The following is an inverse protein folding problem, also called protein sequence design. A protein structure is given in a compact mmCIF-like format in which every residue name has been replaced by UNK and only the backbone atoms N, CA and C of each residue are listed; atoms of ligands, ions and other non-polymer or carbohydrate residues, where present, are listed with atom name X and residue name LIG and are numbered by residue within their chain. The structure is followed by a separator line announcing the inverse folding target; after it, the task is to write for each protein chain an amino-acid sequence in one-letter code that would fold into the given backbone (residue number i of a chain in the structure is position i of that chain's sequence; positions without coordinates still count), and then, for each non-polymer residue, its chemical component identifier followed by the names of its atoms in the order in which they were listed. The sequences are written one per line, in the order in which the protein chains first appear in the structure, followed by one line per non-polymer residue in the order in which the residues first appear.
data_IF_154267480752
#
_entry.id   IF_154267480752
#
_cell.length_a   1.000
_cell.length_b   1.000
_cell.length_c   1.000
_cell.angle_alpha   90.00
_cell.angle_beta   90.00
_cell.angle_gamma   90.00
#
_symmetry.space_group_name_H-M   'P 1'
#
loop_
_entity.id
_entity.type
_entity.pdbx_description
1 polymer ?
#
# COMPACT_ATOMS: atom_id res chain seq x y z
N UNK A 1 14.49 1.42 7.87
CA UNK A 1 14.24 0.00 6.81
C UNK A 1 12.52 -0.61 6.95
N UNK A 2 11.80 -1.32 6.30
CA UNK A 2 10.89 -1.89 5.90
C UNK A 2 10.74 -2.65 7.14
N UNK A 3 9.51 -3.45 7.53
CA UNK A 3 8.93 -4.94 8.24
C UNK A 3 9.90 -5.82 7.58
N UNK A 4 10.55 -5.81 6.69
CA UNK A 4 10.71 -7.08 5.96
C UNK A 4 12.79 -6.81 6.27
N UNK A 5 12.89 -5.98 7.06
CA UNK A 5 14.56 -6.00 7.08
C UNK A 5 14.79 -5.16 5.56
N UNK A 6 14.24 -4.73 4.72
CA UNK A 6 15.39 -4.38 3.56
C UNK A 6 14.99 -2.65 3.71
N UNK A 7 16.65 -1.85 3.63
CA UNK A 7 17.21 -1.15 3.75
C UNK A 7 15.94 0.06 2.55
N UNK A 8 15.49 0.67 3.01
CA UNK A 8 14.74 2.04 1.86
C UNK A 8 15.77 2.88 2.13
N UNK A 9 16.48 3.53 2.40
CA UNK A 9 17.24 4.25 1.83
C UNK A 9 18.84 4.02 3.16
N UNK A 10 20.03 4.90 2.55
CA UNK A 10 21.41 4.52 2.93
C UNK A 10 21.46 4.82 4.24
N UNK A 11 22.44 3.75 5.26
CA UNK A 11 22.50 4.55 6.68
C UNK A 11 23.14 5.71 6.30
N UNK A 12 23.05 6.84 7.47
CA UNK A 12 23.79 7.75 8.01
C UNK A 12 24.21 7.72 9.24
N UNK A 13 25.40 8.49 9.28
CA UNK A 13 26.12 8.65 10.79
C UNK A 13 26.00 10.18 11.12
N UNK A 14 25.62 10.93 12.01
CA UNK A 14 26.18 11.95 12.88
C UNK A 14 26.60 11.81 13.98
N UNK A 15 27.70 12.59 13.80
CA UNK A 15 28.33 13.39 15.74
C UNK A 15 27.41 13.89 16.30
N UNK A 16 27.91 13.88 17.70
CA UNK A 16 27.48 14.70 18.78
C UNK A 16 28.46 14.75 19.85
N UNK A 17 28.52 15.83 20.73
CA UNK A 17 29.56 15.60 21.87
C UNK A 17 29.13 15.15 22.65
N UNK A 18 30.25 14.30 23.24
CA UNK A 18 29.81 13.19 24.09
C UNK A 18 29.30 14.31 25.33
N UNK A 19 28.02 13.45 26.38
CA UNK A 19 27.19 13.58 26.87
C UNK A 19 26.18 14.57 26.55
N UNK A 20 26.12 15.08 25.24
CA UNK A 20 24.91 15.63 24.70
C UNK A 20 23.62 14.61 24.43
N UNK A 21 22.76 15.30 24.48
CA UNK A 21 21.61 14.52 24.12
C UNK A 21 21.11 14.94 22.61
N UNK A 22 20.53 13.83 21.96
CA UNK A 22 20.24 13.66 20.11
C UNK A 22 18.58 13.05 20.08
N UNK A 23 18.00 13.25 19.48
CA UNK A 23 17.14 12.90 18.88
C UNK A 23 17.02 11.81 17.98
N UNK A 24 16.13 10.59 17.04
CA UNK A 24 16.27 10.36 16.28
C UNK A 24 15.36 10.88 15.22
N UNK A 25 15.90 11.41 14.30
CA UNK A 25 14.81 12.22 13.67
C UNK A 25 14.31 11.62 12.53
N UNK A 26 12.82 11.20 12.25
CA UNK A 26 12.40 10.59 10.66
C UNK A 26 12.37 11.16 9.72
N UNK A 27 12.33 10.58 9.03
CA UNK A 27 12.76 10.80 7.23
C UNK A 27 11.51 10.57 6.71
N UNK A 28 11.18 11.69 5.88
CA UNK A 28 9.84 11.22 4.89
C UNK A 28 10.01 11.00 3.33
N UNK A 29 9.61 9.48 3.23
CA UNK A 29 9.88 8.36 2.03
C UNK A 29 8.54 8.39 1.45
N UNK A 30 8.58 8.99 0.45
CA UNK A 30 7.36 8.29 -0.44
C UNK A 30 6.80 7.14 -0.75
N UNK A 31 5.59 6.73 -0.44
CA UNK A 31 5.05 5.13 -0.20
C UNK A 31 5.06 4.67 1.31
N UNK A 32 5.67 5.44 2.22
CA UNK A 32 6.08 4.44 3.32
C UNK A 32 5.77 5.87 4.30
N UNK A 33 5.05 5.21 5.51
CA UNK A 33 4.78 5.90 7.22
C UNK A 33 5.77 5.47 8.23
N UNK A 34 6.15 6.36 8.85
CA UNK A 34 6.83 6.38 10.14
C UNK A 34 6.23 5.09 11.19
N UNK A 35 6.58 3.91 11.35
CA UNK A 35 6.14 2.90 12.19
C UNK A 35 6.62 2.97 13.64
N UNK A 36 8.04 2.70 13.93
CA UNK A 36 8.87 2.62 14.86
C UNK A 36 9.98 3.16 15.11
N UNK A 37 11.08 3.24 15.97
CA UNK A 37 12.25 2.92 15.84
C UNK A 37 13.04 2.21 16.49
N UNK A 38 13.66 1.46 16.38
CA UNK A 38 13.99 0.42 17.44
C UNK A 38 15.82 0.55 17.42
N UNK A 39 16.25 0.27 18.44
CA UNK A 39 17.78 0.15 19.25
C UNK A 39 17.79 0.89 20.56
N UNK A 40 19.30 1.22 20.88
CA UNK A 40 19.41 1.80 22.00
C UNK A 40 18.64 3.02 22.26
N UNK A 41 17.65 3.90 22.53
CA UNK A 41 17.07 4.65 22.69
C UNK A 41 17.31 5.44 23.66
N UNK A 42 17.21 4.62 24.58
CA UNK A 42 17.82 5.06 26.31
C UNK A 42 19.43 6.40 26.41
N UNK A 43 19.90 5.65 25.26
CA UNK A 43 21.20 6.06 25.31
C UNK A 43 21.47 7.62 24.63
N UNK A 44 20.32 7.76 23.58
CA UNK A 44 20.49 9.16 22.95
C UNK A 44 20.30 9.99 24.33
N UNK A 45 20.16 10.42 25.20
CA UNK A 45 20.84 11.09 26.33
C UNK A 45 20.70 10.67 27.79
N UNK A 46 21.50 10.43 28.32
CA UNK A 46 23.32 11.06 27.75
C UNK A 46 24.04 10.16 26.73
N UNK A 47 24.56 10.79 25.71
CA UNK A 47 25.54 9.53 24.88
C UNK A 47 26.91 9.69 25.79
N UNK A 48 26.77 8.32 26.01
CA UNK A 48 28.14 7.65 26.82
C UNK A 48 29.04 6.89 25.78
N UNK A 49 28.01 6.70 24.45
CA UNK A 49 29.23 5.71 23.63
C UNK A 49 28.36 5.96 22.05
N UNK A 50 29.05 4.99 21.11
CA UNK A 50 28.26 4.89 19.69
C UNK A 50 26.78 4.52 19.82
N UNK A 51 26.26 4.85 19.55
CA UNK A 51 24.31 4.54 19.45
C UNK A 51 23.81 3.88 18.12
N UNK A 52 23.42 2.91 17.71
CA UNK A 52 23.10 2.58 16.35
C UNK A 52 21.35 2.74 16.95
N UNK A 53 20.64 3.10 15.61
CA UNK A 53 19.38 2.99 15.75
C UNK A 53 18.76 2.62 14.22
N UNK A 54 17.48 2.14 14.56
CA UNK A 54 16.82 1.58 13.14
C UNK A 54 15.53 2.46 13.33
N UNK A 55 15.46 3.04 12.43
CA UNK A 55 13.72 3.76 11.56
C UNK A 55 13.47 2.75 11.21
N UNK A 56 12.24 1.94 11.66
CA UNK A 56 11.13 1.04 10.93
C UNK A 56 10.02 1.88 10.28
N UNK A 57 9.67 1.43 8.82
CA UNK A 57 8.46 2.18 8.36
C UNK A 57 7.68 1.28 7.73
N UNK A 58 6.46 1.39 7.16
CA UNK A 58 5.65 0.55 6.84
C UNK A 58 5.12 1.07 5.60
N UNK A 59 4.75 0.62 4.45
CA UNK A 59 4.41 0.85 2.95
C UNK A 59 3.10 1.20 3.23
N UNK A 60 2.68 2.57 2.14
CA UNK A 60 1.40 2.85 2.59
C UNK A 60 0.77 2.32 1.29
N UNK A 61 -0.17 1.13 2.03
CA UNK A 61 -0.93 0.49 1.37
C UNK A 61 -2.36 0.67 0.60
N UNK A 62 -2.29 1.76 -0.63
CA UNK A 62 -3.11 2.59 -1.22
C UNK A 62 -4.07 1.57 -2.51
N UNK A 63 -3.51 0.31 -2.18
CA UNK A 63 -4.12 -0.26 -3.05
C UNK A 63 -5.60 -1.28 -2.71
N UNK A 64 -6.00 -1.54 -4.22
CA UNK A 64 -7.50 -2.52 -3.68
C UNK A 64 -7.39 -3.24 -2.87
N UNK A 65 -7.69 -3.72 -1.59
CA UNK A 65 -7.23 -4.38 -0.85
C UNK A 65 -8.46 -5.58 -0.90
N UNK A 66 -9.61 -5.68 -1.22
CA UNK A 66 -10.56 -6.39 -1.63
C UNK A 66 -11.46 -6.19 -2.56
N UNK A 67 -11.87 -6.80 -3.68
CA UNK A 67 -12.99 -6.77 -4.52
C UNK A 67 -13.84 -7.62 -4.29
N UNK A 68 -15.32 -7.47 -3.69
CA UNK A 68 -16.05 -8.28 -4.10
C UNK A 68 -17.12 -8.21 -4.83
N UNK A 69 -16.99 -10.06 -5.53
CA UNK A 69 -18.02 -10.13 -6.35
C UNK A 69 -19.47 -9.83 -6.11
N UNK A 70 -20.01 -8.71 -6.16
CA UNK A 70 -21.60 -8.40 -6.07
C UNK A 70 -21.93 -9.60 -7.19
N UNK A 71 -22.54 -10.32 -6.69
CA UNK A 71 -23.30 -11.37 -8.00
C UNK A 71 -23.90 -10.67 -8.58
N UNK A 72 -22.90 -11.03 -9.74
CA UNK A 72 -23.52 -10.41 -11.04
C UNK A 72 -24.91 -10.64 -11.63
N UNK A 73 -25.57 -9.37 -11.55
CA UNK A 73 -27.02 -9.29 -12.18
C UNK A 73 -27.35 -10.48 -13.26
N UNK A 74 -28.15 -11.35 -12.68
CA UNK A 74 -28.58 -12.32 -13.68
C UNK A 74 -29.62 -11.48 -15.09
N UNK A 75 -29.40 -11.70 -15.99
CA UNK A 75 -30.12 -10.95 -17.15
C UNK A 75 -29.45 -10.54 -18.26
N UNK A 76 -30.17 -9.65 -19.40
CA UNK A 76 -29.64 -9.36 -20.76
C UNK A 76 -29.50 -8.02 -20.98
N UNK A 77 -28.66 -7.22 -20.51
CA UNK A 77 -28.61 -6.04 -20.35
C UNK A 77 -27.66 -5.15 -22.16
N UNK A 78 -28.30 -4.45 -22.66
CA UNK A 78 -27.10 -3.54 -23.97
C UNK A 78 -26.15 -2.75 -23.30
N UNK A 79 -25.51 -2.47 -23.97
CA UNK A 79 -23.98 -1.43 -23.62
C UNK A 79 -24.01 -0.26 -23.04
N UNK A 80 -25.49 -0.07 -22.67
CA UNK A 80 -26.11 1.32 -21.74
C UNK A 80 -26.71 0.86 -20.67
N UNK A 81 -26.39 -0.52 -20.11
CA UNK A 81 -27.18 -0.96 -19.11
C UNK A 81 -28.73 -0.94 -18.84
N UNK A 82 -29.50 -1.08 -19.99
CA UNK A 82 -30.84 -1.59 -20.15
C UNK A 82 -31.31 -2.69 -19.99
N UNK A 83 -32.17 -3.18 -19.61
CA UNK A 83 -32.47 -4.52 -19.34
C UNK A 83 -33.22 -5.05 -20.63
N UNK A 84 -32.96 -6.33 -21.00
CA UNK A 84 -33.65 -6.16 -22.57
C UNK A 84 -34.01 -7.65 -22.24
N UNK A 85 -35.27 -7.87 -22.96
CA UNK A 85 -36.17 -9.62 -22.64
C UNK A 85 -35.27 -10.79 -23.78
N UNK A 86 -34.56 -10.12 -24.42
CA UNK A 86 -33.91 -11.07 -25.26
C UNK A 86 -32.88 -10.38 -26.46
N UNK A 87 -31.85 -10.98 -26.33
CA UNK A 87 -30.49 -10.48 -27.08
C UNK A 87 -30.80 -10.99 -28.60
N UNK A 88 -31.18 -10.01 -29.35
CA UNK A 88 -30.62 -10.14 -31.01
C UNK A 88 -29.47 -10.38 -31.38
N UNK A 89 -29.09 -10.27 -32.44
CA UNK A 89 -27.54 -9.88 -33.19
C UNK A 89 -26.98 -8.80 -33.13
N UNK A 90 -25.86 -8.90 -31.81
CA UNK A 90 -24.71 -7.37 -31.36
C UNK A 90 -24.38 -8.41 -30.54
N UNK A 91 -24.08 -7.07 -29.71
CA UNK A 91 -23.01 -7.45 -27.79
C UNK A 91 -23.76 -6.61 -26.78
N UNK A 92 -24.12 -7.80 -26.42
CA UNK A 92 -25.01 -7.60 -24.96
C UNK A 92 -23.79 -8.11 -23.79
N UNK A 93 -24.19 -7.59 -22.32
CA UNK A 93 -24.55 -7.99 -21.32
C UNK A 93 -24.81 -8.96 -20.57
N UNK A 94 -24.44 -10.43 -20.84
CA UNK A 94 -25.16 -11.43 -20.27
C UNK A 94 -25.09 -11.93 -18.86
N UNK A 95 -25.55 -12.37 -17.95
CA UNK A 95 -25.17 -12.81 -16.55
C UNK A 95 -23.86 -12.40 -16.23
N UNK A 96 -23.61 -10.74 -16.38
CA UNK A 96 -22.41 -10.47 -15.99
C UNK A 96 -20.99 -10.43 -17.18
N UNK A 97 -20.82 -10.95 -18.56
CA UNK A 97 -20.22 -11.08 -18.85
C UNK A 97 -21.11 -10.32 -20.59
N UNK A 98 -20.00 -9.32 -21.03
CA UNK A 98 -19.71 -9.02 -22.61
C UNK A 98 -19.63 -10.26 -23.42
N UNK A 99 -21.21 -10.39 -24.26
CA UNK A 99 -21.25 -11.78 -25.17
C UNK A 99 -21.83 -10.91 -26.81
N UNK A 100 -21.14 -11.59 -27.43
CA UNK A 100 -21.58 -11.56 -28.61
C UNK A 100 -22.33 -12.40 -29.05
N UNK A 101 -23.87 -11.93 -29.85
CA UNK A 101 -24.81 -12.93 -30.26
C UNK A 101 -24.85 -12.59 -31.74
N UNK A 102 -24.76 -13.72 -32.09
CA UNK A 102 -24.68 -14.35 -33.88
C UNK A 102 -26.35 -14.67 -33.85
N UNK A 103 -26.69 -14.34 -35.14
CA UNK A 103 -28.12 -15.36 -35.85
C UNK A 103 -27.29 -16.58 -36.09
N UNK A 104 -28.18 -17.36 -35.85
CA UNK A 104 -27.87 -18.82 -36.34
C UNK A 104 -28.00 -19.48 -37.53
#
# INVERSE_FOLDING_TARGET
MDPTGRALVPSSTKFYAAGSACTADTLSKAGYVYLRTEGNLSQLSPLSANVEITLIYEPVNTGISHISDATAPKGIYDLSGRRQKRATQGIYIIDGQKTIVRKP
#
